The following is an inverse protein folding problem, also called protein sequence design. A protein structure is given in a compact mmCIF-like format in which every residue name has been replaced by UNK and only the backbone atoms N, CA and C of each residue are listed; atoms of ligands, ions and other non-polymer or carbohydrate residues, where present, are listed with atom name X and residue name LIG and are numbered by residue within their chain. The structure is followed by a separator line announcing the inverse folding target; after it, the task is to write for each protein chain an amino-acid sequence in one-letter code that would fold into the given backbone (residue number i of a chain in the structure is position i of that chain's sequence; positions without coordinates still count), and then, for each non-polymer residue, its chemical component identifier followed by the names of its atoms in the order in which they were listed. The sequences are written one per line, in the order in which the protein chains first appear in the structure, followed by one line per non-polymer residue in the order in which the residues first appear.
data_IF_099024035995
#
_entry.id   IF_099024035995
#
_cell.length_a   1.000
_cell.length_b   1.000
_cell.length_c   1.000
_cell.angle_alpha   90.00
_cell.angle_beta   90.00
_cell.angle_gamma   90.00
#
_symmetry.space_group_name_H-M   'P 1'
#
loop_
_entity.id
_entity.type
_entity.pdbx_description
1 polymer ?
#
# COMPACT_ATOMS: atom_id res chain seq x y z
N UNK A 1 2.64 -46.41 48.40
CA UNK A 1 2.04 -46.05 46.99
C UNK A 1 2.92 -46.33 46.03
N UNK A 2 2.63 -47.10 45.18
CA UNK A 2 4.07 -47.09 44.50
C UNK A 2 3.79 -47.08 42.88
N UNK A 3 4.35 -46.69 42.43
CA UNK A 3 4.46 -46.13 40.68
C UNK A 3 4.66 -47.24 39.84
N UNK A 4 3.68 -47.19 38.96
CA UNK A 4 3.27 -48.35 38.03
C UNK A 4 3.98 -47.27 37.03
N UNK A 5 4.93 -48.33 36.08
CA UNK A 5 5.55 -47.95 34.92
C UNK A 5 4.92 -48.76 33.82
N UNK A 6 4.20 -48.21 32.61
CA UNK A 6 4.01 -48.26 31.07
C UNK A 6 5.20 -48.27 30.25
N UNK A 7 4.79 -49.70 29.66
CA UNK A 7 5.99 -49.71 28.26
C UNK A 7 5.72 -49.51 27.33
N UNK A 8 6.29 -48.85 26.33
CA UNK A 8 5.96 -48.66 24.84
C UNK A 8 5.95 -49.91 24.29
N UNK A 9 5.12 -50.50 23.81
CA UNK A 9 5.63 -52.08 23.70
C UNK A 9 5.81 -51.83 22.06
N UNK A 10 6.57 -50.53 21.15
CA UNK A 10 6.96 -50.64 19.70
C UNK A 10 8.86 -50.96 19.72
N UNK A 11 9.45 -50.06 20.80
CA UNK A 11 11.16 -49.93 20.91
C UNK A 11 11.35 -50.93 22.20
N UNK A 12 10.38 -51.53 22.92
CA UNK A 12 10.64 -52.21 24.34
C UNK A 12 12.26 -51.77 25.10
N UNK A 13 12.20 -50.22 25.27
CA UNK A 13 13.17 -49.41 25.81
C UNK A 13 12.11 -48.93 27.35
N UNK A 14 12.64 -49.06 28.20
CA UNK A 14 12.11 -48.56 30.07
C UNK A 14 12.52 -47.54 29.72
N UNK A 15 11.90 -46.01 29.43
CA UNK A 15 12.01 -44.80 29.29
C UNK A 15 10.88 -44.05 30.76
N UNK A 16 12.11 -43.99 31.56
CA UNK A 16 11.35 -43.13 33.11
C UNK A 16 10.93 -41.36 32.96
N UNK A 17 9.50 -41.48 31.69
CA UNK A 17 9.18 -40.57 31.50
C UNK A 17 8.56 -39.42 32.62
N UNK A 18 8.78 -38.74 33.36
CA UNK A 18 8.46 -37.80 33.96
C UNK A 18 7.30 -37.34 33.62
N UNK A 19 5.98 -38.00 33.90
CA UNK A 19 4.46 -37.86 33.47
C UNK A 19 4.90 -36.04 33.64
N UNK A 20 4.79 -35.18 32.65
CA UNK A 20 4.57 -33.53 32.96
C UNK A 20 3.10 -33.95 32.82
N UNK A 21 2.48 -33.05 33.99
CA UNK A 21 1.11 -32.31 33.37
C UNK A 21 1.40 -32.02 31.87
N UNK A 22 0.13 -32.78 31.31
CA UNK A 22 0.65 -32.92 29.88
C UNK A 22 1.54 -33.75 29.45
N UNK A 23 1.84 -35.44 29.21
CA UNK A 23 2.70 -36.27 28.86
C UNK A 23 2.82 -35.62 27.40
N UNK A 24 4.19 -35.71 26.70
CA UNK A 24 4.32 -35.49 25.54
C UNK A 24 5.49 -36.68 25.24
N UNK A 25 5.25 -37.25 24.55
CA UNK A 25 6.50 -38.38 23.85
C UNK A 25 7.06 -37.67 22.98
N UNK A 26 8.16 -37.07 23.47
CA UNK A 26 9.18 -36.99 22.16
C UNK A 26 9.90 -37.11 21.45
N UNK A 27 9.11 -37.78 20.17
CA UNK A 27 9.22 -36.80 18.71
C UNK A 27 11.12 -37.44 18.54
N UNK A 28 11.57 -38.46 18.97
CA UNK A 28 13.46 -38.60 18.69
C UNK A 28 13.05 -40.28 17.89
N UNK A 29 12.13 -40.73 17.76
CA UNK A 29 11.65 -42.16 16.85
C UNK A 29 11.73 -42.15 15.83
N UNK A 30 12.85 -42.14 15.00
CA UNK A 30 12.60 -42.15 13.38
C UNK A 30 11.30 -42.93 13.00
N UNK A 31 10.66 -43.46 13.45
CA UNK A 31 9.54 -44.61 12.74
C UNK A 31 7.89 -43.91 13.62
N UNK A 32 7.90 -43.08 14.72
CA UNK A 32 6.69 -42.31 14.91
C UNK A 32 6.81 -41.21 13.67
N UNK A 33 8.42 -40.30 13.24
CA UNK A 33 8.49 -38.98 12.32
C UNK A 33 7.51 -39.82 11.23
N UNK A 34 7.26 -40.58 10.53
CA UNK A 34 6.53 -41.16 9.62
C UNK A 34 5.24 -41.45 9.63
N UNK A 35 4.16 -41.20 10.99
CA UNK A 35 3.26 -41.64 11.00
C UNK A 35 2.09 -40.16 11.77
N UNK A 36 2.70 -38.92 11.17
CA UNK A 36 2.39 -38.01 11.66
C UNK A 36 1.97 -37.28 10.15
N UNK A 37 0.50 -36.98 10.47
CA UNK A 37 0.24 -37.37 9.10
C UNK A 37 -0.05 -34.97 8.95
N UNK A 38 0.79 -35.09 7.50
CA UNK A 38 1.18 -33.82 6.92
C UNK A 38 -0.60 -33.52 6.81
N UNK A 39 -1.48 -33.04 7.56
CA UNK A 39 -2.97 -32.51 7.41
C UNK A 39 -3.69 -32.18 8.78
N UNK A 40 -3.32 -31.45 9.43
CA UNK A 40 -4.58 -30.26 10.46
C UNK A 40 -4.57 -29.19 9.61
N UNK A 41 -5.10 -29.19 8.71
CA UNK A 41 -5.47 -27.96 7.77
C UNK A 41 -6.72 -27.87 8.02
N UNK A 42 -6.85 -26.56 9.33
CA UNK A 42 -8.50 -26.86 9.37
C UNK A 42 -9.05 -25.31 10.56
N UNK A 43 -7.78 -24.94 11.43
CA UNK A 43 -8.23 -24.64 12.23
C UNK A 43 -7.13 -22.86 12.05
N UNK A 44 -8.20 -22.01 11.63
CA UNK A 44 -8.64 -20.96 11.13
C UNK A 44 -6.86 -19.89 11.31
N UNK A 45 -6.43 -20.55 10.04
CA UNK A 45 -5.15 -19.34 9.47
C UNK A 45 -5.46 -17.83 9.99
N UNK A 46 -6.40 -17.19 10.78
CA UNK A 46 -6.54 -15.91 11.21
C UNK A 46 -5.72 -15.41 11.88
N UNK A 47 -4.88 -16.40 12.44
CA UNK A 47 -3.57 -15.95 13.88
C UNK A 47 -2.54 -16.09 13.05
N UNK A 48 -2.35 -16.55 12.25
CA UNK A 48 -0.84 -16.31 11.61
C UNK A 48 -0.48 -15.51 10.96
N UNK A 49 -1.47 -13.97 10.41
CA UNK A 49 -1.24 -13.18 9.55
C UNK A 49 -0.41 -12.26 9.58
N UNK A 50 -0.48 -11.85 10.94
CA UNK A 50 0.32 -11.12 12.19
C UNK A 50 1.56 -11.55 12.27
N UNK A 51 2.61 -10.48 12.23
CA UNK A 51 4.01 -10.84 12.68
C UNK A 51 3.36 -10.30 14.67
N UNK A 52 4.30 -11.38 15.67
CA UNK A 52 4.02 -12.03 17.02
C UNK A 52 4.80 -10.71 17.69
N UNK A 53 5.59 -10.04 17.06
CA UNK A 53 6.43 -8.99 17.59
C UNK A 53 5.76 -7.96 17.03
N UNK A 54 5.39 -7.42 16.07
CA UNK A 54 5.18 -6.61 15.36
C UNK A 54 3.39 -6.49 14.76
N UNK A 55 2.37 -6.57 15.66
CA UNK A 55 1.08 -6.92 15.24
C UNK A 55 0.37 -6.08 14.19
N UNK A 56 1.24 -5.04 13.69
CA UNK A 56 0.90 -4.10 12.70
C UNK A 56 1.51 -4.32 11.31
N UNK A 57 2.68 -5.75 11.18
CA UNK A 57 2.87 -6.02 9.90
C UNK A 57 2.59 -7.58 9.47
N UNK A 58 2.29 -7.32 8.58
CA UNK A 58 2.00 -8.98 7.89
C UNK A 58 3.11 -10.17 8.26
N UNK A 59 2.87 -10.63 8.58
CA UNK A 59 3.75 -11.77 8.73
C UNK A 59 4.09 -12.93 7.45
N UNK A 60 5.44 -12.96 6.96
CA UNK A 60 5.63 -13.61 5.71
C UNK A 60 6.25 -15.19 5.99
N UNK A 61 6.38 -15.69 7.41
CA UNK A 61 6.71 -16.41 7.58
C UNK A 61 6.30 -17.09 9.15
N UNK A 62 5.95 -18.48 8.80
CA UNK A 62 5.33 -19.55 10.09
C UNK A 62 6.47 -19.97 10.51
N UNK A 63 7.05 -19.89 12.10
CA UNK A 63 7.25 -21.30 12.40
C UNK A 63 6.45 -22.30 13.22
N UNK A 64 6.39 -23.42 12.42
CA UNK A 64 5.35 -24.63 12.93
C UNK A 64 5.56 -24.96 13.70
N UNK A 65 7.08 -25.29 14.51
CA UNK A 65 7.30 -25.61 15.95
C UNK A 65 6.77 -24.96 17.47
N UNK A 66 6.48 -23.35 17.04
CA UNK A 66 6.23 -22.50 18.16
C UNK A 66 4.76 -21.77 17.69
N UNK A 67 4.24 -22.46 16.44
CA UNK A 67 3.30 -21.70 15.78
C UNK A 67 2.95 -20.00 15.93
N UNK A 68 3.96 -19.34 15.73
CA UNK A 68 4.09 -18.06 15.80
C UNK A 68 4.63 -17.52 14.31
N UNK A 69 3.92 -16.81 13.58
CA UNK A 69 4.61 -16.33 12.54
C UNK A 69 4.88 -14.61 12.75
N UNK A 70 5.97 -14.46 11.89
CA UNK A 70 7.00 -13.57 11.65
C UNK A 70 7.03 -12.47 10.25
N UNK A 71 7.01 -11.35 10.37
CA UNK A 71 7.54 -10.57 9.49
C UNK A 71 8.91 -10.85 9.20
N UNK A 72 9.40 -10.40 7.91
CA UNK A 72 10.75 -10.64 7.16
C UNK A 72 11.56 -9.90 8.00
N UNK A 73 11.85 -8.90 8.75
CA UNK A 73 12.77 -8.23 9.53
C UNK A 73 12.82 -9.15 10.74
N UNK A 74 11.65 -9.72 11.47
CA UNK A 74 11.89 -9.98 12.81
C UNK A 74 12.64 -11.48 12.78
N UNK A 75 13.06 -11.82 11.11
CA UNK A 75 13.37 -13.19 11.30
C UNK A 75 14.86 -13.06 11.49
N UNK A 76 15.57 -14.46 12.02
CA UNK A 76 16.95 -14.58 12.05
C UNK A 76 17.43 -15.42 10.45
N UNK A 77 18.35 -14.33 9.90
CA UNK A 77 19.14 -15.37 8.87
C UNK A 77 19.99 -16.10 8.95
N UNK A 78 20.13 -17.29 9.01
CA UNK A 78 21.31 -18.38 9.43
C UNK A 78 22.30 -18.42 7.59
N UNK A 79 23.11 -18.69 7.59
CA UNK A 79 24.33 -18.84 6.16
C UNK A 79 24.17 -20.21 6.52
N UNK A 80 24.47 -20.92 5.31
CA UNK A 80 25.15 -22.35 5.48
C UNK A 80 25.55 -21.94 3.70
N UNK A 81 26.80 -22.87 3.66
CA UNK A 81 27.12 -23.34 2.45
C UNK A 81 26.31 -23.76 1.32
N UNK A 82 25.65 -23.02 0.44
CA UNK A 82 24.82 -23.23 -0.35
C UNK A 82 23.21 -22.62 -0.42
N UNK A 83 23.22 -22.48 0.81
CA UNK A 83 21.37 -22.19 1.65
C UNK A 83 21.60 -21.04 2.57
N UNK A 84 20.85 -20.25 2.32
CA UNK A 84 20.25 -19.20 3.26
C UNK A 84 19.06 -19.54 3.64
N UNK A 85 18.72 -20.09 5.57
CA UNK A 85 17.41 -20.40 6.04
C UNK A 85 17.07 -19.18 7.19
N UNK A 86 15.81 -18.54 7.04
CA UNK A 86 15.46 -17.56 8.15
C UNK A 86 14.72 -18.62 9.24
N UNK A 87 15.43 -18.22 10.66
CA UNK A 87 15.15 -19.31 11.84
C UNK A 87 14.38 -18.17 13.00
N UNK A 88 13.56 -18.72 13.92
CA UNK A 88 12.19 -18.15 14.33
C UNK A 88 13.49 -17.24 15.28
N UNK A 89 12.97 -16.47 15.92
CA UNK A 89 14.31 -16.03 17.39
C UNK A 89 13.73 -15.96 18.60
N UNK A 90 12.40 -17.20 18.74
CA UNK A 90 11.34 -17.83 19.57
C UNK A 90 12.28 -19.17 19.98
N UNK A 91 12.81 -19.99 18.90
CA UNK A 91 12.64 -21.49 18.72
C UNK A 91 14.05 -21.43 18.01
N UNK A 92 14.78 -20.82 16.93
CA UNK A 92 15.62 -21.21 16.31
C UNK A 92 15.21 -21.95 15.12
N UNK A 93 14.12 -22.65 15.26
CA UNK A 93 14.17 -23.58 14.16
C UNK A 93 13.82 -23.25 12.97
N UNK A 94 13.72 -23.57 12.04
CA UNK A 94 13.63 -22.75 9.95
C UNK A 94 12.11 -22.73 10.16
N UNK A 95 11.57 -21.23 9.76
CA UNK A 95 11.09 -20.82 8.98
C UNK A 95 9.93 -21.62 7.70
N UNK A 96 8.93 -21.12 7.58
CA UNK A 96 8.31 -21.94 6.59
C UNK A 96 7.40 -20.37 5.99
N UNK A 97 7.54 -20.29 4.72
CA UNK A 97 7.28 -19.29 4.26
C UNK A 97 5.55 -19.53 4.19
N UNK A 98 5.11 -18.67 4.61
CA UNK A 98 3.37 -18.75 4.32
C UNK A 98 2.95 -18.64 2.92
N UNK A 99 2.58 -19.74 2.38
CA UNK A 99 2.19 -19.84 1.56
C UNK A 99 1.49 -18.35 1.03
N UNK A 100 2.72 -17.94 0.01
CA UNK A 100 2.04 -16.17 -0.31
C UNK A 100 0.64 -16.40 -1.51
N UNK A 101 -0.58 -16.84 -0.99
CA UNK A 101 -1.93 -16.81 -1.12
C UNK A 101 -2.40 -15.75 -1.67
N UNK A 102 -1.93 -14.37 -1.22
CA UNK A 102 -2.21 -13.02 -2.10
C UNK A 102 -1.38 -13.08 -3.43
N UNK A 103 -1.59 -13.67 -4.39
CA UNK A 103 -1.48 -12.96 -5.90
C UNK A 103 -1.64 -11.28 -5.28
N UNK A 104 -0.94 -10.57 -5.47
CA UNK A 104 -1.16 -9.24 -5.41
C UNK A 104 -1.72 -8.75 -6.96
N UNK A 105 -3.06 -8.93 -6.73
CA UNK A 105 -3.55 -8.97 -8.04
C UNK A 105 -3.57 -7.07 -8.58
N UNK A 106 -3.25 -6.65 -9.81
CA UNK A 106 -3.04 -5.59 -10.15
C UNK A 106 -4.23 -4.76 -9.92
N UNK A 107 -4.24 -3.62 -9.88
CA UNK A 107 -5.17 -2.36 -8.89
C UNK A 107 -6.31 -2.29 -10.52
N UNK A 108 -5.89 -2.52 -11.76
CA UNK A 108 -7.16 -2.22 -12.93
C UNK A 108 -8.14 -3.71 -12.93
N UNK A 109 -7.48 -4.71 -12.78
CA UNK A 109 -8.52 -6.10 -11.97
C UNK A 109 -9.28 -5.95 -10.89
N UNK A 110 -9.09 -4.60 -9.98
CA UNK A 110 -9.88 -4.58 -8.71
C UNK A 110 -10.88 -2.89 -8.81
N UNK A 111 -11.00 -2.73 -10.43
CA UNK A 111 -11.41 -1.44 -10.45
C UNK A 111 -13.20 -1.49 -9.52
N UNK A 112 -13.51 -2.17 -9.56
CA UNK A 112 -15.04 -1.73 -8.74
C UNK A 112 -14.98 -1.39 -7.09
N UNK A 113 -13.78 -2.30 -6.76
CA UNK A 113 -13.10 -1.97 -5.21
C UNK A 113 -12.69 -0.43 -4.96
N UNK A 114 -11.93 0.01 -6.04
CA UNK A 114 -11.12 0.98 -6.17
C UNK A 114 -12.32 2.48 -5.96
N UNK A 115 -13.35 2.31 -6.72
CA UNK A 115 -14.59 3.19 -7.26
C UNK A 115 -15.36 3.00 -6.16
N UNK A 116 -15.32 2.12 -5.08
CA UNK A 116 -16.37 2.03 -4.19
C UNK A 116 -15.59 2.44 -2.80
N UNK A 117 -14.24 3.06 -2.96
CA UNK A 117 -13.71 3.30 -1.54
C UNK A 117 -13.87 4.85 -1.40
N UNK A 118 -13.95 5.34 -2.32
CA UNK A 118 -14.44 7.19 -2.42
C UNK A 118 -15.61 7.01 -1.17
N UNK A 119 -16.21 6.27 -1.11
CA UNK A 119 -17.70 5.69 -0.55
C UNK A 119 -18.07 5.28 0.77
N UNK A 120 -16.75 4.52 1.46
CA UNK A 120 -16.26 4.06 2.18
C UNK A 120 -15.51 4.55 3.68
N UNK A 121 -16.04 4.35 5.15
CA UNK A 121 -15.36 4.94 5.74
C UNK A 121 -15.86 6.62 6.13
N UNK A 122 -14.72 7.08 6.23
CA UNK A 122 -14.42 8.83 6.92
C UNK A 122 -14.67 9.55 5.19
N UNK A 123 -14.65 8.63 3.97
CA UNK A 123 -14.69 9.32 2.79
C UNK A 123 -15.81 10.23 2.44
N UNK A 124 -17.27 9.60 2.43
CA UNK A 124 -18.59 10.24 2.45
C UNK A 124 -18.75 11.86 3.23
N UNK A 125 -17.98 12.01 4.11
CA UNK A 125 -18.02 13.13 5.19
C UNK A 125 -17.47 13.83 4.23
N UNK A 126 -15.93 13.76 4.34
CA UNK A 126 -15.25 14.62 3.44
C UNK A 126 -15.63 14.91 1.83
N UNK A 127 -16.06 14.12 1.27
CA UNK A 127 -16.46 14.69 0.46
C UNK A 127 -17.78 16.03 0.14
N UNK A 128 -18.57 15.31 1.22
CA UNK A 128 -19.83 15.97 1.39
C UNK A 128 -19.46 17.26 2.12
N UNK A 129 -18.28 17.74 3.03
CA UNK A 129 -17.45 18.58 3.41
C UNK A 129 -16.90 19.51 2.43
N UNK A 130 -16.09 19.10 1.25
CA UNK A 130 -15.78 19.79 -0.36
C UNK A 130 -17.01 19.84 -0.66
N UNK A 131 -18.11 19.20 -1.23
CA UNK A 131 -18.96 19.90 -1.81
C UNK A 131 -19.82 20.95 -0.55
N UNK A 132 -20.30 21.34 -0.22
CA UNK A 132 -20.93 21.91 1.05
C UNK A 132 -19.78 23.00 1.14
N UNK A 133 -18.78 22.87 1.16
CA UNK A 133 -17.45 24.02 1.36
C UNK A 133 -17.82 24.71 0.15
N UNK A 134 -17.81 25.01 -0.73
CA UNK A 134 -18.41 24.88 -2.52
C UNK A 134 -19.08 26.17 -2.78
N UNK A 135 -20.11 26.01 -1.69
CA UNK A 135 -20.96 27.10 -1.51
C UNK A 135 -20.70 28.36 -0.76
N UNK A 136 -19.72 28.23 0.22
CA UNK A 136 -19.73 29.69 0.71
C UNK A 136 -18.25 30.10 0.65
N UNK A 137 -17.80 31.08 -0.23
CA UNK A 137 -16.74 31.90 -0.83
C UNK A 137 -15.75 31.54 0.14
N UNK A 138 -15.91 31.99 1.33
CA UNK A 138 -14.28 32.34 2.23
C UNK A 138 -14.23 30.41 2.78
N UNK A 139 -14.80 29.68 2.59
CA UNK A 139 -14.89 28.03 2.82
C UNK A 139 -13.69 27.74 1.55
N UNK A 140 -14.31 28.09 0.09
CA UNK A 140 -13.78 27.31 -1.13
C UNK A 140 -12.41 27.89 -1.09
N UNK A 141 -11.82 28.58 -0.76
CA UNK A 141 -10.05 28.81 -0.10
C UNK A 141 -9.63 27.55 0.18
N UNK A 142 -10.28 27.08 1.57
CA UNK A 142 -9.80 25.85 2.44
C UNK A 142 -10.04 24.44 1.25
N UNK A 143 -10.88 24.71 0.98
CA UNK A 143 -10.70 23.63 -0.12
C UNK A 143 -9.73 22.42 -0.80
N UNK A 144 -9.23 23.27 -1.72
CA UNK A 144 -7.40 22.62 -1.86
C UNK A 144 -6.59 22.72 -1.16
N UNK A 145 -6.22 23.20 -0.14
CA UNK A 145 -5.65 23.16 1.29
C UNK A 145 -6.40 21.72 2.10
N UNK A 146 -7.77 21.47 2.14
CA UNK A 146 -7.94 20.36 2.97
C UNK A 146 -8.10 19.36 1.92
N UNK A 147 -8.54 19.53 0.60
CA UNK A 147 -8.10 18.07 -0.57
C UNK A 147 -6.88 17.66 -0.72
N UNK A 148 -5.78 18.06 -0.53
CA UNK A 148 -4.44 18.00 -0.95
C UNK A 148 -4.04 17.07 0.42
N UNK A 149 -4.66 18.00 1.19
CA UNK A 149 -3.96 16.81 2.62
C UNK A 149 -4.54 15.54 2.80
N UNK A 150 -6.15 15.33 2.66
CA UNK A 150 -6.42 14.00 2.48
C UNK A 150 -6.25 13.66 1.59
N UNK A 151 -6.11 13.86 0.08
CA UNK A 151 -5.56 13.23 -0.69
C UNK A 151 -3.98 12.38 -0.53
N UNK A 152 -3.15 12.91 0.38
CA UNK A 152 -2.01 12.59 0.70
C UNK A 152 -2.27 11.65 1.82
N UNK A 153 -3.40 11.58 2.62
CA UNK A 153 -3.43 10.96 3.92
C UNK A 153 -3.92 9.63 3.11
N UNK A 154 -4.67 9.47 1.93
CA UNK A 154 -5.40 8.46 0.99
C UNK A 154 -4.80 7.78 0.45
N UNK A 155 -3.30 8.22 0.18
CA UNK A 155 -2.18 7.71 -0.49
C UNK A 155 -1.53 6.72 0.22
N UNK A 156 -0.93 7.28 1.51
CA UNK A 156 -0.07 7.02 2.43
C UNK A 156 -1.10 5.94 3.39
N UNK A 157 -2.76 6.05 4.03
CA UNK A 157 -2.97 4.71 4.31
C UNK A 157 -3.39 3.70 3.17
N UNK A 158 -3.44 3.85 1.96
CA UNK A 158 -3.79 2.87 0.91
C UNK A 158 -2.45 2.35 0.58
N UNK A 159 -1.33 2.99 0.69
CA UNK A 159 -0.13 2.12 0.44
C UNK A 159 0.36 1.28 2.06
N UNK A 160 -0.45 1.42 2.60
CA UNK A 160 0.04 0.27 3.84
C UNK A 160 -1.05 -0.41 4.19
N UNK A 161 -2.66 -0.10 3.92
CA UNK A 161 -3.34 -1.23 3.98
C UNK A 161 -4.74 -0.30 3.00
N UNK A 162 -4.43 -1.36 1.38
CA UNK A 162 -5.47 -0.47 0.52
C UNK A 162 -7.20 -0.93 1.07
N UNK A 163 -7.08 -1.86 1.85
CA UNK A 163 -8.54 -2.47 1.96
C UNK A 163 -9.14 -1.26 3.25
N UNK A 164 -8.90 -0.96 4.52
CA UNK A 164 -8.79 -0.03 5.05
C UNK A 164 -9.32 1.28 4.27
N UNK A 165 -11.00 1.92 4.53
CA UNK A 165 -11.45 3.47 4.46
C UNK A 165 -10.26 4.41 5.78
N UNK A 166 -9.69 5.54 5.15
CA UNK A 166 -9.15 6.46 5.82
C UNK A 166 -10.03 6.74 6.61
N UNK A 167 -9.77 6.98 8.15
CA UNK A 167 -10.61 8.19 8.92
C UNK A 167 -10.35 9.41 8.57
N UNK A 168 -10.78 10.57 9.09
CA UNK A 168 -10.76 11.76 9.07
C UNK A 168 -9.07 11.49 9.85
N UNK A 169 -8.14 12.32 9.57
CA UNK A 169 -7.11 12.79 10.27
C UNK A 169 -7.47 13.69 11.39
N UNK A 170 -7.05 12.96 12.59
CA UNK A 170 -6.52 14.05 13.54
C UNK A 170 -5.72 14.91 13.40
N UNK A 171 -5.50 16.42 13.52
CA UNK A 171 -4.95 17.05 12.90
C UNK A 171 -3.49 17.69 14.02
N UNK A 172 -2.42 17.59 14.63
CA UNK A 172 -1.34 17.72 15.70
C UNK A 172 -1.04 18.89 15.55
N UNK A 173 -0.98 19.34 14.01
CA UNK A 173 -0.30 21.06 13.64
C UNK A 173 -1.20 21.27 12.31
N UNK A 174 -2.25 21.75 12.43
CA UNK A 174 -2.97 22.19 11.35
C UNK A 174 -2.07 23.11 10.10
N UNK A 175 -1.08 23.65 10.45
CA UNK A 175 0.05 24.53 9.19
C UNK A 175 0.60 23.29 8.80
N UNK A 176 1.25 22.64 9.48
CA UNK A 176 2.37 21.10 8.77
C UNK A 176 1.42 20.21 8.24
N UNK A 177 0.35 19.76 9.10
CA UNK A 177 -0.66 18.79 8.28
C UNK A 177 -1.51 18.92 7.20
N UNK A 178 -1.75 20.12 6.74
CA UNK A 178 -2.61 21.13 5.86
C UNK A 178 -2.50 21.66 5.00
N UNK A 179 -1.53 22.49 5.24
CA UNK A 179 -0.72 23.39 4.53
C UNK A 179 0.88 22.84 3.54
N UNK A 180 1.10 21.60 4.00
CA UNK A 180 2.50 20.85 3.42
C UNK A 180 2.16 20.53 2.51
N UNK A 181 1.23 19.73 2.52
CA UNK A 181 0.58 18.45 1.47
C UNK A 181 0.17 19.58 0.22
N UNK A 182 -0.36 20.55 0.12
CA UNK A 182 -0.71 21.23 -0.46
C UNK A 182 0.92 21.80 -1.56
N UNK A 183 1.34 22.17 -0.90
CA UNK A 183 2.46 22.91 -1.27
C UNK A 183 3.53 22.00 -1.91
N UNK A 184 3.28 20.74 -1.37
CA UNK A 184 4.23 19.29 -2.14
C UNK A 184 3.54 19.08 -3.60
N UNK A 185 2.27 19.33 -3.79
CA UNK A 185 1.63 18.86 -4.56
C UNK A 185 1.60 19.90 -6.06
N UNK A 186 1.45 21.05 -5.46
CA UNK A 186 1.83 22.29 -6.40
C UNK A 186 3.39 22.03 -6.63
N UNK A 187 4.30 21.92 -5.98
CA UNK A 187 5.86 21.98 -6.22
C UNK A 187 5.88 20.34 -6.90
N UNK A 188 5.04 19.59 -6.61
CA UNK A 188 4.82 18.17 -8.00
C UNK A 188 4.63 18.59 -9.12
N UNK A 189 3.22 19.46 -9.08
CA UNK A 189 3.01 19.88 -10.09
C UNK A 189 3.55 20.64 -11.32
N UNK A 190 4.23 22.12 -10.49
CA UNK A 190 5.08 22.78 -11.53
C UNK A 190 6.59 22.00 -11.88
N UNK A 191 7.13 20.94 -10.95
CA UNK A 191 8.09 20.31 -11.25
C UNK A 191 7.67 19.30 -12.88
N UNK A 192 7.18 18.33 -12.80
CA UNK A 192 6.61 17.73 -13.83
C UNK A 192 5.89 18.56 -14.72
N UNK A 193 5.15 19.44 -14.81
CA UNK A 193 5.09 20.19 -16.21
C UNK A 193 5.59 21.32 -16.54
N UNK A 194 6.84 21.50 -15.68
CA UNK A 194 7.70 23.09 -16.06
C UNK A 194 8.53 21.88 -17.35
N UNK A 195 8.73 21.56 -18.09
CA UNK A 195 9.42 21.74 -19.48
C UNK A 195 7.95 22.03 -20.29
N UNK A 196 6.71 21.97 -19.83
CA UNK A 196 5.29 22.18 -20.91
C UNK A 196 5.21 23.48 -20.64
N UNK A 197 5.57 24.27 -19.77
CA UNK A 197 5.09 25.34 -19.00
C UNK A 197 6.58 26.48 -19.92
N UNK A 198 7.62 25.96 -19.95
CA UNK A 198 8.91 26.49 -20.74
C UNK A 198 9.02 26.53 -21.86
N UNK A 199 8.13 25.63 -22.37
CA UNK A 199 7.58 25.36 -24.26
C UNK A 199 7.38 26.63 -24.51
N UNK A 200 6.25 26.67 -23.88
CA UNK A 200 4.74 27.87 -23.82
C UNK A 200 5.63 29.01 -23.51
N UNK A 201 6.33 29.26 -22.79
CA UNK A 201 6.53 30.85 -22.30
C UNK A 201 8.39 31.21 -23.77
N UNK A 202 8.81 30.20 -23.95
CA UNK A 202 10.25 30.56 -24.56
C UNK A 202 10.50 29.63 -26.01
N UNK A 203 9.41 28.88 -26.20
CA UNK A 203 9.37 28.01 -27.54
C UNK A 203 8.78 29.40 -28.75
N UNK A 204 9.06 28.68 -29.74
CA UNK A 204 8.52 29.53 -31.19
C UNK A 204 7.13 30.40 -30.93
N UNK A 205 6.82 31.33 -31.47
CA UNK A 205 5.72 31.99 -31.55
C UNK A 205 4.23 30.76 -31.92
N UNK A 206 4.60 30.48 -32.93
CA UNK A 206 3.43 29.66 -33.48
C UNK A 206 4.28 27.93 -32.59
N UNK A 207 3.67 27.44 -31.82
CA UNK A 207 4.49 26.77 -31.27
C UNK A 207 3.73 25.32 -32.36
N UNK A 208 4.60 24.42 -32.48
CA UNK A 208 3.66 23.04 -32.93
C UNK A 208 3.24 22.50 -31.73
N UNK A 209 1.91 22.03 -32.13
CA UNK A 209 0.86 21.44 -31.39
C UNK A 209 1.75 19.92 -31.38
N UNK A 210 2.50 18.95 -31.66
CA UNK A 210 2.96 17.55 -31.78
C UNK A 210 4.27 17.92 -30.62
N UNK A 211 4.99 18.62 -31.09
CA UNK A 211 5.73 19.29 -29.71
C UNK A 211 5.50 19.49 -28.12
N UNK A 212 4.04 20.29 -28.18
CA UNK A 212 3.54 20.63 -27.27
C UNK A 212 3.17 19.53 -26.69
N UNK A 213 2.47 18.97 -27.16
CA UNK A 213 1.56 17.74 -27.22
C UNK A 213 2.88 16.98 -26.97
N UNK A 214 3.78 16.42 -26.86
CA UNK A 214 4.12 15.63 -26.65
C UNK A 214 5.17 16.00 -25.24
N UNK A 215 5.60 16.85 -24.58
CA UNK A 215 5.88 17.53 -23.24
C UNK A 215 5.07 17.32 -22.54
N UNK A 216 3.65 17.67 -23.11
CA UNK A 216 2.80 17.37 -22.14
C UNK A 216 2.06 16.24 -21.86
N UNK A 217 2.08 15.23 -22.64
CA UNK A 217 1.85 13.93 -22.31
C UNK A 217 3.76 13.22 -21.53
N UNK A 218 4.64 13.56 -21.80
CA UNK A 218 5.54 13.32 -20.49
C UNK A 218 5.48 14.00 -19.42
N UNK A 219 5.25 15.51 -19.20
CA UNK A 219 4.97 15.79 -17.95
C UNK A 219 3.63 14.96 -17.13
N UNK A 220 2.65 14.60 -17.57
CA UNK A 220 1.58 13.72 -17.31
C UNK A 220 2.26 12.03 -16.97
N UNK A 221 3.01 11.89 -17.51
CA UNK A 221 3.66 10.61 -17.42
C UNK A 221 4.19 10.43 -16.41
N UNK A 222 4.98 11.24 -16.32
CA UNK A 222 5.83 11.42 -14.79
C UNK A 222 5.38 11.84 -13.46
N UNK A 223 4.47 13.17 -13.72
CA UNK A 223 3.65 13.21 -12.47
C UNK A 223 3.28 12.32 -11.57
N UNK A 224 2.83 11.13 -11.41
CA UNK A 224 1.97 10.55 -10.47
C UNK A 224 3.24 9.84 -10.16
N UNK A 225 4.18 9.30 -10.45
CA UNK A 225 5.52 8.49 -9.30
C UNK A 225 6.02 10.04 -8.79
N UNK A 226 6.03 11.08 -9.32
CA UNK A 226 6.84 12.62 -8.50
C UNK A 226 5.48 12.46 -7.16
N UNK A 227 4.30 12.56 -7.73
CA UNK A 227 3.47 12.90 -6.02
C UNK A 227 3.45 11.31 -5.57
N UNK A 228 3.66 10.04 -5.67
CA UNK A 228 4.01 9.00 -5.18
C UNK A 228 5.24 9.32 -4.09
N UNK A 229 6.42 9.42 -4.87
CA UNK A 229 7.54 9.51 -4.19
C UNK A 229 7.52 10.73 -2.96
N UNK A 230 7.08 11.78 -3.68
CA UNK A 230 6.88 12.41 -2.29
C UNK A 230 6.20 12.46 -1.46
N UNK A 231 5.05 11.88 -1.54
CA UNK A 231 4.47 11.77 -0.60
C UNK A 231 4.59 10.66 0.33
N UNK A 232 5.20 9.60 0.02
CA UNK A 232 5.69 8.47 0.84
C UNK A 232 7.04 9.06 1.46
N UNK A 233 8.12 9.39 0.69
CA UNK A 233 9.21 10.13 1.50
C UNK A 233 8.84 11.51 2.61
N UNK A 234 7.74 12.04 2.22
CA UNK A 234 7.75 13.13 3.06
C UNK A 234 8.96 14.20 2.68
N UNK A 235 9.19 14.41 1.77
CA UNK A 235 10.24 14.59 1.03
C UNK A 235 10.47 15.61 -0.43
N UNK A 236 10.23 16.87 -0.77
CA UNK A 236 10.03 16.88 -2.20
C UNK A 236 11.43 16.81 -2.88
N UNK A 237 12.39 16.75 -2.11
CA UNK A 237 13.91 17.69 -3.42
C UNK A 237 14.20 16.30 -3.54
N UNK A 238 14.37 14.93 -2.08
CA UNK A 238 14.54 13.78 -2.39
C UNK A 238 14.24 13.33 -3.07
N UNK A 239 12.51 12.96 -3.26
CA UNK A 239 11.97 12.15 -4.24
C UNK A 239 11.85 12.77 -5.72
N UNK A 240 12.84 13.60 -6.46
CA UNK A 240 12.83 14.30 -7.86
C UNK A 240 14.28 13.56 -7.57
N UNK A 241 15.38 13.01 -7.06
CA UNK A 241 16.40 12.42 -7.73
C UNK A 241 16.06 11.59 -9.43
N UNK A 242 16.12 11.96 -10.47
CA UNK A 242 16.06 11.31 -11.64
C UNK A 242 16.37 9.68 -11.85
N UNK A 243 17.34 8.97 -11.13
CA UNK A 243 17.52 7.89 -10.69
C UNK A 243 16.22 7.15 -10.07
N UNK A 244 15.77 8.19 -9.36
CA UNK A 244 15.03 7.41 -8.03
C UNK A 244 13.43 7.19 -9.06
N UNK A 245 13.57 7.90 -9.66
CA UNK A 245 12.51 8.20 -10.61
C UNK A 245 12.47 7.00 -11.44
N UNK A 246 13.40 6.96 -11.99
CA UNK A 246 13.56 5.77 -13.03
C UNK A 246 13.76 4.73 -12.25
N UNK A 247 14.30 4.71 -11.34
CA UNK A 247 14.37 3.57 -10.69
C UNK A 247 12.50 2.65 -10.25
N UNK A 248 11.27 3.90 -9.81
CA UNK A 248 10.42 3.10 -9.50
C UNK A 248 9.35 2.97 -10.40
N UNK A 249 9.99 3.86 -11.65
CA UNK A 249 8.70 3.63 -12.99
C UNK A 249 9.28 2.16 -13.32
N UNK A 250 10.12 2.21 -13.46
CA UNK A 250 10.98 0.28 -14.14
C UNK A 250 10.51 -0.97 -13.20
N UNK A 251 10.91 -0.48 -11.83
CA UNK A 251 9.90 -1.77 -10.71
C UNK A 251 8.51 -1.81 -10.65
N UNK A 252 7.71 -0.85 -11.12
CA UNK A 252 6.55 -1.01 -11.31
C UNK A 252 5.81 -1.99 -12.49
N UNK A 253 6.78 -1.89 -13.51
CA UNK A 253 6.96 -2.57 -14.88
C UNK A 253 5.56 -2.03 -15.84
N UNK A 254 4.76 -3.14 -16.28
CA UNK A 254 3.44 -2.45 -17.10
C UNK A 254 2.11 -1.77 -16.26
N UNK A 255 2.69 -2.24 -14.65
CA UNK A 255 1.17 -1.67 -14.15
C UNK A 255 1.56 -0.09 -13.99
N UNK A 256 2.45 0.61 -14.23
CA UNK A 256 2.88 2.05 -14.59
C UNK A 256 2.25 2.60 -15.40
N UNK A 257 1.97 1.69 -16.67
CA UNK A 257 1.41 2.19 -17.86
C UNK A 257 -0.05 2.78 -17.75
N UNK A 258 -0.68 1.12 -16.64
CA UNK A 258 -2.14 1.43 -16.66
C UNK A 258 -2.09 2.68 -15.27
N UNK A 259 -1.37 3.04 -14.56
CA UNK A 259 -1.36 3.87 -13.66
C UNK A 259 -1.56 5.64 -14.32
N UNK A 260 -0.71 5.44 -15.50
CA UNK A 260 -0.75 6.73 -16.26
C UNK A 260 -2.04 6.96 -16.97
N UNK A 261 -2.39 6.01 -17.45
CA UNK A 261 -3.30 5.62 -18.26
C UNK A 261 -4.88 5.94 -17.65
N UNK A 262 -4.81 5.58 -16.44
CA UNK A 262 -5.22 5.72 -15.25
C UNK A 262 -5.66 7.10 -14.93
N UNK A 263 -4.62 7.93 -14.74
CA UNK A 263 -4.19 9.46 -14.70
C UNK A 263 -4.72 10.37 -15.32
N UNK A 264 -4.74 9.88 -16.70
CA UNK A 264 -4.90 10.45 -18.21
C UNK A 264 -6.33 11.04 -18.16
N UNK A 265 -7.32 9.68 -18.19
CA UNK A 265 -8.23 9.14 -18.22
C UNK A 265 -8.90 10.75 -17.01
N UNK A 266 -8.29 10.55 -15.66
CA UNK A 266 -8.81 11.43 -14.81
C UNK A 266 -8.81 12.79 -15.00
N UNK A 267 -7.48 13.52 -15.42
CA UNK A 267 -7.18 14.47 -16.28
C UNK A 267 -8.84 15.23 -17.17
N UNK A 268 -8.79 14.27 -18.01
CA UNK A 268 -9.68 14.27 -18.91
C UNK A 268 -11.12 14.38 -18.55
N UNK A 269 -11.95 13.65 -17.48
CA UNK A 269 -12.90 13.89 -16.76
C UNK A 269 -12.99 14.64 -16.07
N UNK A 270 -11.84 15.29 -15.41
CA UNK A 270 -11.48 16.67 -14.51
C UNK A 270 -12.44 17.95 -15.65
N UNK A 271 -11.91 17.50 -16.78
CA UNK A 271 -11.85 18.82 -18.10
C UNK A 271 -13.29 18.74 -18.39
N UNK A 272 -13.48 17.88 -18.86
CA UNK A 272 -15.09 17.23 -19.49
C UNK A 272 -16.02 17.85 -18.34
N UNK A 273 -15.87 17.41 -17.01
CA UNK A 273 -16.51 17.71 -15.80
C UNK A 273 -16.82 19.47 -15.50
N UNK A 274 -15.77 20.67 -16.17
CA UNK A 274 -15.88 21.77 -16.20
C UNK A 274 -16.67 22.09 -17.43
N UNK A 275 -16.67 21.71 -18.17
CA UNK A 275 -16.97 22.33 -19.36
C UNK A 275 -18.70 21.70 -19.44
N UNK A 276 -19.00 20.85 -19.29
CA UNK A 276 -20.36 20.13 -18.32
C UNK A 276 -20.88 21.22 -16.88
N UNK A 277 -20.34 21.81 -16.57
CA UNK A 277 -20.85 22.25 -15.15
C UNK A 277 -21.01 24.10 -15.49
N UNK A 278 -20.60 24.28 -16.82
CA UNK A 278 -20.80 25.50 -17.21
C UNK A 278 -21.69 26.01 -18.28
N UNK A 279 -22.47 24.65 -18.37
CA UNK A 279 -23.85 24.43 -19.38
C UNK A 279 -25.31 24.66 -18.25
N UNK A 280 -25.33 24.42 -17.01
CA UNK A 280 -26.02 24.34 -15.87
C UNK A 280 -26.05 23.96 -14.65
N UNK A 281 -26.25 25.15 -14.10
CA UNK A 281 -25.83 25.83 -12.70
C UNK A 281 -26.01 24.47 -11.58
N UNK A 282 -27.30 23.73 -11.74
CA UNK A 282 -27.81 22.66 -11.15
C UNK A 282 -27.09 20.94 -11.40
N UNK A 283 -26.74 21.35 -12.74
CA UNK A 283 -25.39 20.35 -12.93
C UNK A 283 -23.83 20.25 -12.49
N UNK A 284 -23.21 21.98 -12.81
CA UNK A 284 -22.76 22.20 -12.08
C UNK A 284 -22.41 21.52 -10.46
N UNK A 285 -22.98 21.52 -9.37
CA UNK A 285 -23.40 21.09 -8.32
C UNK A 285 -22.91 19.62 -8.57
N UNK A 286 -23.39 19.25 -9.09
CA UNK A 286 -23.40 17.32 -9.33
C UNK A 286 -21.75 17.23 -9.86
N UNK A 287 -21.21 17.80 -10.79
CA UNK A 287 -19.83 17.97 -11.55
C UNK A 287 -18.68 18.28 -10.55
N UNK A 288 -18.80 19.32 -9.62
CA UNK A 288 -18.32 19.63 -8.49
C UNK A 288 -17.89 18.25 -7.26
N UNK A 289 -19.36 17.64 -7.24
CA UNK A 289 -19.35 16.42 -6.27
C UNK A 289 -18.16 15.19 -7.07
N UNK A 290 -18.19 14.77 -8.36
CA UNK A 290 -17.69 14.27 -9.34
C UNK A 290 -16.59 14.40 -8.98
N UNK A 291 -16.06 15.46 -9.09
CA UNK A 291 -14.07 15.96 -9.18
C UNK A 291 -13.60 15.72 -7.90
N UNK A 292 -14.21 15.48 -6.89
CA UNK A 292 -13.91 15.12 -5.67
C UNK A 292 -14.08 13.82 -5.13
N UNK A 293 -14.63 13.40 -5.85
CA UNK A 293 -14.97 11.98 -5.69
C UNK A 293 -13.62 10.96 -6.79
N UNK A 294 -13.71 11.92 -7.85
CA UNK A 294 -12.28 11.11 -8.44
C UNK A 294 -11.31 11.04 -7.78
N UNK A 295 -10.92 12.52 -7.50
CA UNK A 295 -9.91 13.28 -6.49
C UNK A 295 -9.41 12.18 -5.61
N UNK A 296 -10.46 11.67 -4.41
CA UNK A 296 -10.39 10.63 -4.17
C UNK A 296 -9.34 9.30 -4.37
N UNK A 297 -9.97 8.84 -5.33
CA UNK A 297 -9.94 7.42 -6.30
C UNK A 297 -8.72 7.32 -6.96
N UNK A 298 -8.66 9.01 -7.81
CA UNK A 298 -6.92 8.76 -8.00
C UNK A 298 -5.59 8.96 -7.26
N UNK A 299 -6.09 9.16 -5.86
CA UNK A 299 -5.21 9.02 -4.59
C UNK A 299 -5.26 8.20 -4.04
N UNK A 300 -6.13 7.21 -4.00
CA UNK A 300 -6.21 6.16 -3.44
C UNK A 300 -5.63 5.05 -4.44
N UNK A 301 -5.96 4.67 -5.59
CA UNK A 301 -4.81 4.22 -6.86
C UNK A 301 -3.91 4.78 -6.62
N UNK A 302 -3.25 5.60 -6.68
CA UNK A 302 -1.70 5.87 -6.12
C UNK A 302 -1.38 4.95 -4.93
N UNK A 303 -1.92 4.83 -3.86
CA UNK A 303 -1.40 4.30 -2.61
C UNK A 303 -1.59 2.72 -3.40
N UNK A 304 -2.66 2.46 -3.91
CA UNK A 304 -2.53 0.63 -3.92
C UNK A 304 -1.62 0.51 -4.78
N UNK A 305 -0.77 1.60 -6.06
CA UNK A 305 0.19 1.52 -6.82
C UNK A 305 1.63 0.49 -5.94
N UNK A 306 1.52 1.84 -4.88
CA UNK A 306 2.74 1.33 -3.83
C UNK A 306 2.66 0.56 -3.16
N UNK A 307 1.55 -0.15 -2.86
CA UNK A 307 1.38 -1.66 -1.81
C UNK A 307 1.67 -2.83 -3.05
N UNK A 308 1.07 -2.63 -4.01
CA UNK A 308 1.71 -3.56 -4.57
C UNK A 308 2.89 -3.85 -4.98
N UNK A 309 3.55 -2.57 -5.52
CA UNK A 309 5.03 -2.85 -5.96
C UNK A 309 6.08 -2.82 -4.30
N UNK A 310 5.51 -2.51 -3.10
CA UNK A 310 6.13 -2.58 -2.09
C UNK A 310 7.66 -3.44 -1.64
N UNK A 311 6.99 -4.99 -2.47
CA UNK A 311 8.16 -5.95 -2.26
C UNK A 311 8.94 -5.86 -3.77
N UNK A 312 9.09 -5.20 -4.44
CA UNK A 312 9.81 -4.51 -5.33
C UNK A 312 11.05 -3.54 -5.16
N UNK A 313 10.01 -2.42 -4.81
CA UNK A 313 10.75 -1.55 -4.29
C UNK A 313 11.38 -1.37 -2.65
N UNK A 314 12.70 -1.03 -2.77
CA UNK A 314 13.58 -1.10 -1.59
C UNK A 314 13.16 0.26 -1.31
N UNK A 315 12.13 1.18 -0.76
CA UNK A 315 11.83 2.23 -0.03
C UNK A 315 12.83 2.60 0.63
N UNK A 316 13.54 2.42 1.67
CA UNK A 316 14.52 2.75 2.28
C UNK A 316 13.84 3.14 3.85
N UNK A 317 12.72 2.98 4.02
CA UNK A 317 11.70 3.48 5.15
C UNK A 317 11.58 2.68 6.30
#
# INVERSE_FOLDING_TARGET
MTHARSICPDCHQQHAIPALPGGRCVARCSHCRRLWPPGVAGETTAGRERCADHPGRRARRVCERCDKAWCEPCTRRARAPGFQTALSPCCREGLVPIAEIETTRPFWTELPSVLVYALRGGSPFVLLFLFLGGFVPVLAWTIPVFAAAYGVHVTRRSANDPYSAPDFPEPDDILVDFLFPLFRLLGASAIAFSPWLLYLQFGPETPDPYVQTFVLVVGLSVYPVIVLNSTIRNRLFEALAPADLARTMRSMGPDYLALVVAFGAFVLAWKMTGRIADINDGLALLMRFARFYLLVTIFHVLGRAVWQTRDRIDWGV
#
